data_IF_918124471397
#
_entry.id   IF_918124471397
#
_cell.length_a   1.000
_cell.length_b   1.000
_cell.length_c   1.000
_cell.angle_alpha   90.00
_cell.angle_beta   90.00
_cell.angle_gamma   90.00
#
_symmetry.space_group_name_H-M   'P 1'
#
loop_
_entity.id
_entity.type
_entity.pdbx_description
1 polymer ?
#
# COMPACT_ATOMS: atom_id res chain seq x y z
N UNK A 1 7.43 -9.11 -17.85
CA UNK A 1 6.95 -9.26 -16.31
C UNK A 1 7.53 -8.55 -15.57
N UNK A 2 8.63 -8.39 -15.26
CA UNK A 2 9.42 -8.10 -14.25
C UNK A 2 8.57 -6.32 -13.71
N UNK A 3 8.17 -5.34 -15.36
CA UNK A 3 7.57 -3.92 -15.41
C UNK A 3 6.51 -3.78 -14.41
N UNK A 4 6.08 -4.87 -14.31
CA UNK A 4 4.72 -4.93 -13.83
C UNK A 4 4.74 -4.57 -12.58
N UNK A 5 5.21 -4.64 -11.32
CA UNK A 5 5.40 -4.81 -10.01
C UNK A 5 5.59 -3.05 -9.65
N UNK A 6 6.83 -2.37 -10.65
CA UNK A 6 7.50 -1.53 -10.72
C UNK A 6 5.88 -0.50 -10.99
N UNK A 7 5.09 -0.49 -11.96
CA UNK A 7 4.17 0.01 -12.94
C UNK A 7 2.96 0.15 -11.93
N UNK A 8 2.88 -0.71 -11.17
CA UNK A 8 1.60 -1.06 -10.13
C UNK A 8 2.01 -0.06 -8.62
N UNK A 9 3.33 -0.55 -8.36
CA UNK A 9 3.66 0.70 -7.25
C UNK A 9 3.66 2.39 -7.59
N UNK A 10 3.87 2.50 -9.07
CA UNK A 10 3.80 3.92 -9.42
C UNK A 10 2.49 4.69 -9.89
N UNK A 11 1.24 3.54 -9.81
CA UNK A 11 0.08 3.96 -9.90
C UNK A 11 -0.59 3.64 -8.52
N UNK A 12 0.07 3.28 -7.68
CA UNK A 12 -0.40 3.34 -6.15
C UNK A 12 -0.06 4.60 -5.39
N UNK A 13 1.17 4.85 -5.64
CA UNK A 13 1.86 6.15 -5.29
C UNK A 13 1.07 7.33 -6.01
N UNK A 14 0.91 7.55 -7.54
CA UNK A 14 -0.24 8.50 -7.94
C UNK A 14 -1.60 8.54 -7.33
N UNK A 15 -2.00 6.84 -7.46
CA UNK A 15 -3.27 7.27 -6.93
C UNK A 15 -3.50 7.70 -5.64
N UNK A 16 -2.54 7.45 -4.50
CA UNK A 16 -2.65 8.37 -2.96
C UNK A 16 -2.91 10.21 -3.15
N UNK A 17 -2.11 10.31 -4.07
CA UNK A 17 -2.33 11.96 -3.69
C UNK A 17 -3.94 12.45 -4.29
N UNK A 18 -4.82 12.01 -5.29
CA UNK A 18 -5.93 11.94 -5.07
C UNK A 18 -6.82 11.74 -4.12
N UNK A 19 -6.68 10.86 -3.49
CA UNK A 19 -7.47 9.94 -2.03
C UNK A 19 -6.81 11.24 -1.11
N UNK A 20 -5.85 11.57 -1.09
CA UNK A 20 -5.28 12.44 0.04
C UNK A 20 -5.69 13.72 -0.23
N UNK A 21 -6.38 14.22 -1.15
CA UNK A 21 -7.43 15.30 -1.60
C UNK A 21 -8.26 15.69 -0.80
N UNK A 22 -8.86 14.69 -0.45
CA UNK A 22 -10.20 14.64 -0.28
C UNK A 22 -10.18 15.80 1.31
N UNK A 23 -8.96 15.70 2.25
CA UNK A 23 -8.52 16.15 3.51
C UNK A 23 -9.02 17.89 3.00
N UNK A 24 -9.10 18.49 2.15
CA UNK A 24 -9.68 19.89 1.30
C UNK A 24 -11.23 19.85 1.37
N UNK A 25 -11.72 20.57 1.91
CA UNK A 25 -13.06 20.69 1.85
C UNK A 25 -13.41 21.48 0.40
N UNK A 26 -12.83 21.90 -0.50
CA UNK A 26 -13.06 22.18 -1.79
C UNK A 26 -12.91 21.50 -2.96
N UNK A 27 -12.45 20.32 -2.52
CA UNK A 27 -12.36 19.50 -3.41
C UNK A 27 -13.38 18.19 -3.83
N UNK A 28 -13.83 18.35 -5.01
CA UNK A 28 -15.12 16.99 -5.09
C UNK A 28 -14.27 15.54 -4.71
N UNK A 29 -15.46 14.85 -3.82
CA UNK A 29 -15.31 13.48 -3.40
C UNK A 29 -14.89 12.57 -5.00
N UNK A 30 -15.66 12.92 -6.22
CA UNK A 30 -14.93 12.11 -7.34
C UNK A 30 -13.53 11.98 -7.40
N UNK A 31 -12.70 12.78 -7.01
CA UNK A 31 -11.31 13.27 -7.47
C UNK A 31 -10.39 12.19 -6.48
N UNK A 32 -10.99 11.54 -5.26
CA UNK A 32 -10.56 10.56 -4.41
C UNK A 32 -11.04 9.27 -5.48
N UNK A 33 -12.53 9.15 -6.12
CA UNK A 33 -12.85 8.10 -6.32
C UNK A 33 -11.34 7.54 -7.51
N UNK A 34 -11.17 8.46 -8.15
CA UNK A 34 -10.09 8.00 -9.46
C UNK A 34 -8.77 7.94 -8.65
N UNK A 35 -8.20 8.49 -7.56
CA UNK A 35 -7.51 8.00 -6.58
C UNK A 35 -7.71 6.16 -6.18
N UNK A 36 -8.29 5.76 -5.96
CA UNK A 36 -8.99 4.67 -5.46
C UNK A 36 -8.99 3.83 -6.37
N UNK A 37 -9.56 3.84 -7.94
CA UNK A 37 -9.15 3.56 -8.97
C UNK A 37 -8.23 2.87 -9.27
N UNK A 38 -7.38 4.01 -9.44
CA UNK A 38 -5.60 3.63 -9.62
C UNK A 38 -5.05 3.33 -8.59
N UNK A 39 -5.31 3.32 -7.45
CA UNK A 39 -4.79 2.74 -6.43
C UNK A 39 -5.13 1.13 -6.73
N UNK A 40 -6.37 0.91 -6.87
CA UNK A 40 -6.65 -0.99 -7.31
C UNK A 40 -6.14 -1.35 -7.89
N UNK A 41 -6.18 -0.66 -9.21
CA UNK A 41 -5.20 -0.49 -10.05
C UNK A 41 -3.57 -1.55 -9.81
N UNK A 42 -3.20 -0.46 -9.12
CA UNK A 42 -1.89 -1.02 -8.89
C UNK A 42 -1.87 -2.08 -8.06
N UNK A 43 -2.40 -2.15 -7.12
CA UNK A 43 -3.02 -3.56 -6.47
C UNK A 43 -2.75 -4.76 -7.16
N UNK A 44 -3.68 -4.71 -7.94
CA UNK A 44 -3.66 -6.08 -8.82
C UNK A 44 -2.49 -5.64 -9.79
N UNK A 45 -1.57 -5.35 -10.17
CA UNK A 45 -0.39 -5.05 -10.91
C UNK A 45 1.00 -5.81 -10.19
N UNK A 46 0.67 -5.71 -9.20
CA UNK A 46 1.40 -5.96 -7.97
C UNK A 46 1.63 -7.33 -7.73
N UNK A 47 0.21 -7.48 -6.96
CA UNK A 47 0.12 -9.03 -6.22
C UNK A 47 0.12 -10.05 -6.82
N UNK A 48 -0.72 -10.39 -8.38
CA UNK A 48 -0.75 -11.56 -9.14
C UNK A 48 0.61 -11.44 -9.62
N UNK A 49 1.46 -11.10 -10.21
CA UNK A 49 2.83 -11.20 -10.53
C UNK A 49 3.84 -11.54 -9.34
N UNK A 50 3.80 -11.04 -8.30
CA UNK A 50 4.95 -11.17 -6.79
C UNK A 50 4.83 -12.59 -6.39
N UNK A 51 3.13 -13.08 -6.21
CA UNK A 51 2.67 -14.50 -6.06
C UNK A 51 3.06 -15.14 -7.42
N UNK A 52 2.84 -15.62 -8.39
CA UNK A 52 3.83 -16.26 -9.76
C UNK A 52 4.90 -16.28 -9.39
N UNK A 53 6.01 -15.25 -9.26
CA UNK A 53 7.45 -15.27 -9.08
C UNK A 53 7.88 -15.38 -8.17
N UNK A 54 7.07 -15.85 -6.90
CA UNK A 54 7.50 -16.22 -5.46
C UNK A 54 7.79 -17.94 -5.67
N UNK A 55 6.53 -18.40 -6.11
CA UNK A 55 6.59 -19.58 -7.17
C UNK A 55 7.19 -20.19 -7.56
N UNK A 56 7.78 -19.57 -8.64
CA UNK A 56 8.54 -20.12 -9.51
C UNK A 56 9.96 -20.23 -9.01
N UNK A 57 10.28 -19.48 -7.83
CA UNK A 57 11.73 -19.38 -7.47
C UNK A 57 11.39 -20.64 -6.46
N UNK A 58 10.43 -21.63 -5.88
CA UNK A 58 10.42 -22.30 -5.12
C UNK A 58 10.34 -23.50 -5.56
N UNK A 59 10.98 -24.35 -4.87
CA UNK A 59 10.74 -26.23 -5.14
C UNK A 59 9.26 -26.39 -5.36
N UNK A 60 8.90 -27.17 -6.01
CA UNK A 60 7.31 -27.67 -5.85
C UNK A 60 6.69 -28.57 -4.46
N UNK A 61 7.89 -29.25 -3.90
CA UNK A 61 7.26 -29.39 -2.86
C UNK A 61 7.00 -29.06 -1.63
N UNK A 62 7.65 -27.04 -1.81
CA UNK A 62 7.44 -26.63 -1.08
C UNK A 62 6.07 -24.90 -1.54
N UNK A 63 5.72 -25.28 -2.10
CA UNK A 63 5.12 -24.36 -2.71
C UNK A 63 3.65 -24.34 -1.51
N UNK A 64 3.14 -25.25 -0.97
CA UNK A 64 1.64 -25.25 -0.10
C UNK A 64 2.41 -23.91 1.17
N UNK A 65 3.43 -24.13 1.94
CA UNK A 65 4.19 -23.54 2.14
C UNK A 65 4.52 -22.11 2.13
N UNK A 66 5.23 -22.17 0.79
CA UNK A 66 4.95 -20.43 0.42
C UNK A 66 4.07 -19.86 -0.08
N UNK A 67 2.99 -20.66 -0.33
CA UNK A 67 1.05 -20.14 -0.49
C UNK A 67 0.78 -19.49 1.19
N UNK A 68 0.69 -20.27 1.81
CA UNK A 68 0.60 -20.28 2.87
C UNK A 68 1.48 -18.95 4.16
N UNK A 69 2.20 -19.11 3.66
CA UNK A 69 3.38 -17.52 3.89
C UNK A 69 3.17 -16.49 3.49
N UNK A 70 2.64 -16.38 1.96
CA UNK A 70 2.52 -15.27 0.90
C UNK A 70 0.92 -14.77 1.66
N UNK A 71 -0.59 -15.80 2.11
CA UNK A 71 -1.31 -15.19 2.73
C UNK A 71 -1.55 -15.19 4.14
N UNK A 72 -0.38 -15.38 5.01
CA UNK A 72 -0.32 -14.82 6.24
C UNK A 72 0.14 -12.96 6.16
N UNK A 73 1.02 -13.26 5.51
CA UNK A 73 2.03 -11.43 4.82
C UNK A 73 0.45 -10.56 3.96
N UNK A 74 -0.04 -11.11 3.22
CA UNK A 74 -1.12 -10.57 3.08
C UNK A 74 -2.45 -10.04 3.63
N UNK A 75 -2.81 -11.05 4.88
CA UNK A 75 -3.69 -10.74 6.09
C UNK A 75 -2.81 -9.83 7.16
N UNK A 76 -1.49 -10.21 7.79
CA UNK A 76 -0.69 -9.58 8.31
C UNK A 76 -0.49 -7.84 8.28
N UNK A 77 -0.07 -7.98 6.97
CA UNK A 77 0.40 -6.47 6.82
C UNK A 77 -0.73 -5.45 6.87
N UNK A 78 -2.02 -5.99 6.48
CA UNK A 78 -3.20 -4.80 6.57
C UNK A 78 -3.43 -4.62 7.79
N UNK A 79 -3.55 -5.68 8.69
CA UNK A 79 -3.94 -5.66 10.45
C UNK A 79 -2.85 -4.57 11.14
N UNK A 80 -1.57 -4.82 10.47
CA UNK A 80 -0.72 -4.25 11.38
C UNK A 80 -0.70 -2.58 10.96
N UNK A 81 -0.87 -2.41 9.49
CA UNK A 81 -1.10 -0.60 9.38
C UNK A 81 -2.25 -0.12 10.36
N UNK A 82 -3.77 -0.95 9.92
CA UNK A 82 -5.13 -0.71 10.89
C UNK A 82 -4.49 -0.60 11.84
N UNK A 83 -4.07 -1.03 12.79
CA UNK A 83 -3.39 -0.96 14.24
C UNK A 83 -2.56 0.00 14.67
N UNK A 84 -1.41 0.59 13.58
CA UNK A 84 -0.30 1.93 13.87
C UNK A 84 -1.32 3.35 13.96
N UNK A 85 -2.18 3.12 12.38
CA UNK A 85 -3.15 3.91 12.25
C UNK A 85 -4.20 4.28 13.17
N UNK A 86 -4.71 3.59 14.08
CA UNK A 86 -5.83 3.37 15.16
C UNK A 86 -4.59 4.12 16.33
N UNK A 87 -3.83 3.51 16.46
CA UNK A 87 -2.88 3.99 17.99
C UNK A 87 -2.72 5.45 17.15
N UNK A 88 -2.36 6.04 16.20
CA UNK A 88 -1.88 7.43 15.44
C UNK A 88 -2.99 8.53 15.71
N UNK A 89 -4.16 7.64 15.00
CA UNK A 89 -5.41 8.78 15.17
C UNK A 89 -5.73 8.81 16.66
N UNK A 90 -5.72 7.83 17.38
CA UNK A 90 -6.42 8.14 19.26
C UNK A 90 -5.83 9.09 19.56
N UNK A 91 -4.07 8.79 19.61
CA UNK A 91 -2.88 9.73 20.26
C UNK A 91 -2.71 11.49 19.87
N UNK A 92 -3.68 11.22 18.43
CA UNK A 92 -3.40 12.78 17.76
C UNK A 92 -5.16 12.92 18.10
N UNK A 93 -6.52 12.32 18.02
CA UNK A 93 -7.12 13.07 18.36
C UNK A 93 -7.44 14.05 19.97
N UNK A 94 -6.55 13.14 20.59
CA UNK A 94 -6.41 14.05 21.98
C UNK A 94 -6.04 15.40 21.38
N UNK A 95 -5.14 15.68 20.81
CA UNK A 95 -4.93 17.07 20.51
C UNK A 95 -5.22 17.85 19.54
N UNK A 96 -5.97 17.32 18.33
CA UNK A 96 -6.29 18.12 17.39
C UNK A 96 -7.86 18.95 17.21
N UNK A 97 -7.97 19.93 16.92
CA UNK A 97 -9.08 20.60 16.65
C UNK A 97 -9.74 19.56 15.29
N UNK A 98 -11.13 20.09 15.74
CA UNK A 98 -11.99 18.67 14.31
C UNK A 98 -11.70 19.67 13.06
N UNK A 99 -11.75 18.61 11.96
CA UNK A 99 -11.05 19.01 10.37
C UNK A 99 -10.22 18.15 10.19
N UNK A 100 -10.25 18.36 9.04
CA UNK A 100 -9.09 17.69 7.53
C UNK A 100 -8.08 17.19 8.15
N UNK A 101 -7.22 18.02 9.17
CA UNK A 101 -6.13 17.98 9.92
C UNK A 101 -6.12 16.88 10.95
N UNK A 102 -7.65 16.44 11.06
CA UNK A 102 -7.33 14.81 11.65
C UNK A 102 -6.76 13.63 11.71
N UNK A 103 -6.79 13.68 9.78
CA UNK A 103 -6.98 12.68 9.55
C UNK A 103 -5.08 12.45 8.80
N UNK A 104 -4.33 13.49 9.28
CA UNK A 104 -2.77 13.77 8.39
C UNK A 104 -2.09 12.37 9.17
N UNK A 105 -2.09 12.04 10.19
CA UNK A 105 -1.43 10.96 10.67
C UNK A 105 -1.59 9.56 9.92
N UNK A 106 -2.64 9.51 9.34
CA UNK A 106 -3.12 8.15 8.00
C UNK A 106 -2.39 8.50 7.47
N UNK A 107 -2.99 9.59 6.58
CA UNK A 107 -1.75 10.04 5.66
C UNK A 107 -0.18 9.54 5.58
N UNK A 108 0.40 10.25 6.61
CA UNK A 108 1.46 10.43 7.03
C UNK A 108 2.35 8.77 6.99
N UNK A 109 1.78 7.51 7.70
CA UNK A 109 1.92 6.59 8.07
C UNK A 109 1.62 5.70 6.59
N UNK A 110 0.28 6.16 5.58
CA UNK A 110 0.35 5.18 4.53
C UNK A 110 1.10 5.59 2.89
N UNK A 111 1.91 7.29 3.39
CA UNK A 111 2.98 7.80 2.41
C UNK A 111 4.44 7.21 2.80
N UNK A 112 4.52 6.71 3.59
CA UNK A 112 5.76 6.37 4.51
C UNK A 112 5.75 4.96 3.95
N UNK A 113 4.33 3.98 4.83
CA UNK A 113 4.68 2.22 4.07
C UNK A 113 4.63 2.07 2.89
N UNK A 114 4.21 3.03 1.83
CA UNK A 114 4.55 3.38 0.56
C UNK A 114 5.61 3.65 -0.10
N UNK A 115 6.53 4.55 0.33
CA UNK A 115 8.04 4.73 0.30
C UNK A 115 8.64 3.48 0.83
N UNK A 116 8.66 3.04 1.82
CA UNK A 116 9.23 1.89 2.25
C UNK A 116 9.46 0.54 1.73
N UNK A 117 7.96 0.32 0.62
CA UNK A 117 7.64 -0.76 -0.16
C UNK A 117 8.52 -0.33 -1.50
N UNK A 118 8.45 0.49 -2.06
CA UNK A 118 9.11 1.23 -2.92
C UNK A 118 10.75 1.11 -3.27
N UNK A 119 11.42 1.69 -1.88
CA UNK A 119 12.44 1.29 -1.74
C UNK A 119 12.98 -0.33 -1.30
N UNK A 120 12.73 -1.14 -1.04
CA UNK A 120 12.54 -2.52 -0.63
C UNK A 120 12.52 -3.24 -1.91
N UNK A 121 11.56 -2.63 -2.91
CA UNK A 121 11.54 -3.37 -4.30
C UNK A 121 12.78 -2.71 -5.35
N UNK A 122 13.16 -1.90 -5.10
CA UNK A 122 14.20 -1.26 -5.58
C UNK A 122 15.54 -1.91 -5.12
N UNK A 123 15.75 -2.01 -3.72
CA UNK A 123 17.03 -2.89 -2.75
C UNK A 123 16.99 -4.04 -3.29
N UNK A 124 15.80 -5.27 -3.68
CA UNK A 124 15.57 -6.28 -4.08
C UNK A 124 16.05 -6.75 -5.47
N UNK A 125 16.13 -5.77 -6.13
CA UNK A 125 17.16 -5.66 -7.67
C UNK A 125 18.30 -6.60 -7.59
N UNK A 126 18.37 -7.68 -7.98
CA UNK A 126 19.42 -8.47 -8.20
C UNK A 126 20.47 -7.62 -9.47
N UNK A 127 21.96 -7.15 -9.07
CA UNK A 127 22.88 -6.19 -9.67
C UNK A 127 22.99 -7.47 -10.86
N UNK A 128 22.75 -7.23 -11.66
CA UNK A 128 23.00 -7.46 -13.57
C UNK A 128 24.61 -7.80 -13.81
#
# INVERSE_FOLDING_TARGET
>A
RRRLPVIGGTLMAIGAIPVGAILFPSIPVWVALIGWLLVGLGVGLVHAPLSVMALEVTPESKHGRVASWLQVADSAGPALELALVSVAMSAWAATATVGGAAYAPYWVIAVALAGLAVFAVRRLRPAE
#
